data_IF_718229500261
#
_entry.id   IF_718229500261
#
_cell.length_a   1.000
_cell.length_b   1.000
_cell.length_c   1.000
_cell.angle_alpha   90.00
_cell.angle_beta   90.00
_cell.angle_gamma   90.00
#
_symmetry.space_group_name_H-M   'P 1'
#
loop_
_entity.id
_entity.type
_entity.pdbx_description
1 polymer ?
#
# COMPACT_ATOMS: atom_id res chain seq x y z
N UNK A 1 -9.51 18.21 18.71
CA UNK A 1 -8.64 18.09 17.94
C UNK A 1 -9.00 17.98 16.16
N UNK A 2 -7.91 18.34 15.37
CA UNK A 2 -8.28 18.38 14.09
C UNK A 2 -7.74 17.07 13.26
N UNK A 3 -8.76 16.45 12.92
CA UNK A 3 -9.14 15.15 11.91
C UNK A 3 -7.59 15.39 11.45
N UNK A 4 -6.31 14.77 11.16
CA UNK A 4 -5.40 15.14 9.77
C UNK A 4 -6.23 14.17 8.75
N UNK A 5 -6.27 15.22 7.79
CA UNK A 5 -6.81 14.16 6.50
C UNK A 5 -5.51 13.34 6.42
N UNK A 6 -5.64 12.01 6.68
CA UNK A 6 -4.92 10.71 6.87
C UNK A 6 -4.59 10.41 5.72
N UNK A 7 -5.90 10.31 4.26
CA UNK A 7 -5.29 9.26 3.43
C UNK A 7 -4.17 9.28 1.89
N UNK A 8 -3.86 10.86 2.51
CA UNK A 8 -2.96 11.37 0.88
C UNK A 8 -1.78 12.05 1.93
N UNK A 9 -0.60 11.73 1.72
CA UNK A 9 0.07 12.58 2.87
C UNK A 9 1.56 12.23 2.72
N UNK A 10 2.73 13.18 2.62
CA UNK A 10 4.15 12.51 2.84
C UNK A 10 4.26 12.77 4.32
N UNK A 11 4.74 11.24 4.90
CA UNK A 11 5.61 10.76 5.96
C UNK A 11 6.88 11.43 6.22
N UNK A 12 7.78 11.45 5.61
CA UNK A 12 9.25 11.77 5.44
C UNK A 12 9.86 13.13 4.64
N UNK A 13 10.00 13.76 4.67
CA UNK A 13 10.42 14.56 3.34
C UNK A 13 12.24 14.34 3.41
N UNK A 14 12.88 14.08 3.94
CA UNK A 14 14.20 12.91 3.79
C UNK A 14 14.39 11.20 4.36
N UNK A 15 14.27 10.20 4.09
CA UNK A 15 14.26 10.30 2.56
C UNK A 15 12.79 10.97 1.92
N UNK A 16 12.50 10.99 1.02
CA UNK A 16 10.72 11.76 0.72
C UNK A 16 10.06 10.52 0.52
N UNK A 17 9.41 9.66 1.75
CA UNK A 17 8.28 8.80 1.76
C UNK A 17 6.70 9.17 1.66
N UNK A 18 6.20 9.04 0.47
CA UNK A 18 4.73 9.11 0.71
C UNK A 18 3.84 7.82 0.97
N UNK A 19 2.54 8.40 1.54
CA UNK A 19 1.78 7.84 2.30
C UNK A 19 0.81 7.65 1.45
N UNK A 20 -0.27 6.79 0.88
CA UNK A 20 -1.62 6.59 0.44
C UNK A 20 -2.33 5.58 1.62
N UNK A 21 -3.50 6.01 2.10
CA UNK A 21 -4.46 5.08 2.66
C UNK A 21 -5.73 4.89 1.60
N UNK A 22 -5.57 3.36 0.81
CA UNK A 22 -6.84 2.64 0.16
C UNK A 22 -8.06 2.83 1.16
N UNK A 23 -8.94 3.37 0.65
CA UNK A 23 -10.38 2.86 1.97
C UNK A 23 -11.36 2.86 0.79
N UNK A 24 -12.41 2.22 1.85
CA UNK A 24 -13.91 1.64 0.68
C UNK A 24 -13.51 0.51 -0.17
N UNK A 25 -14.61 1.04 -0.76
CA UNK A 25 -14.31 -0.54 -2.20
C UNK A 25 -13.50 -0.16 -3.29
N UNK A 26 -12.47 -0.26 -3.60
CA UNK A 26 -11.12 0.00 -4.71
C UNK A 26 -11.57 -0.72 -6.14
N UNK A 27 -11.68 -0.18 -6.79
CA UNK A 27 -11.93 -0.28 -8.51
C UNK A 27 -10.06 -0.86 -9.19
N UNK A 28 -10.79 -0.95 -10.63
CA UNK A 28 -9.34 -1.37 -11.21
C UNK A 28 -9.23 0.17 -11.66
N UNK A 29 -10.18 0.78 -11.83
CA UNK A 29 -9.91 2.20 -12.38
C UNK A 29 -9.69 3.38 -10.67
N UNK A 30 -9.72 2.84 -9.94
CA UNK A 30 -9.17 3.62 -8.69
C UNK A 30 -8.04 3.73 -8.21
N UNK A 31 -7.26 2.30 -8.76
CA UNK A 31 -5.74 1.97 -8.57
C UNK A 31 -5.58 2.52 -10.17
N UNK A 32 -5.56 2.67 -11.10
CA UNK A 32 -5.26 3.30 -11.78
C UNK A 32 -4.80 4.42 -11.48
N UNK A 33 -5.68 5.19 -11.25
CA UNK A 33 -5.76 6.87 -10.95
C UNK A 33 -4.73 6.76 -9.55
N UNK A 34 -4.14 6.06 -8.60
CA UNK A 34 -3.39 5.67 -7.70
C UNK A 34 -1.86 5.42 -8.67
N UNK A 35 -1.91 4.79 -9.46
CA UNK A 35 -1.02 4.52 -9.95
C UNK A 35 -0.19 5.64 -11.19
N UNK A 36 -0.58 6.89 -11.61
CA UNK A 36 -0.74 8.20 -12.26
C UNK A 36 -0.05 9.02 -11.33
N UNK A 37 -0.79 8.49 -10.09
CA UNK A 37 -0.47 9.89 -8.89
C UNK A 37 1.41 9.11 -8.71
N UNK A 38 1.19 7.70 -8.02
CA UNK A 38 2.00 7.58 -7.73
C UNK A 38 3.39 7.99 -8.79
N UNK A 39 3.09 7.98 -10.24
CA UNK A 39 4.50 8.75 -11.65
C UNK A 39 4.12 9.72 -11.24
N UNK A 40 3.16 10.41 -11.57
CA UNK A 40 3.90 11.90 -10.99
C UNK A 40 4.66 12.52 -9.72
N UNK A 41 4.08 11.76 -9.03
CA UNK A 41 4.76 11.95 -7.57
C UNK A 41 6.61 11.75 -7.46
N UNK A 42 6.38 10.60 -8.15
CA UNK A 42 8.35 10.28 -8.77
C UNK A 42 9.23 11.50 -9.73
N UNK A 43 8.15 11.58 -10.88
CA UNK A 43 8.63 12.48 -10.98
C UNK A 43 8.93 14.15 -10.59
N UNK A 44 7.81 14.67 -9.95
CA UNK A 44 7.35 16.05 -9.64
C UNK A 44 8.05 16.21 -8.56
N UNK A 45 6.91 15.27 -7.61
CA UNK A 45 7.48 15.49 -6.06
C UNK A 45 8.97 15.00 -5.57
N UNK A 46 9.28 13.98 -6.82
CA UNK A 46 10.49 13.45 -6.47
C UNK A 46 10.87 12.32 -5.13
N UNK A 47 9.66 12.06 -4.78
CA UNK A 47 9.42 10.36 -4.06
C UNK A 47 10.23 9.66 -3.88
N UNK A 48 10.72 8.64 -3.05
CA UNK A 48 11.60 7.95 -3.09
C UNK A 48 11.30 7.00 -2.39
N UNK A 49 9.88 6.63 -2.30
CA UNK A 49 9.27 5.65 -1.73
C UNK A 49 8.17 5.83 -0.98
N UNK A 50 7.15 4.44 -1.37
CA UNK A 50 5.55 4.98 -0.69
C UNK A 50 5.59 3.74 0.00
N UNK A 51 4.26 3.88 0.78
CA UNK A 51 3.53 3.00 2.03
C UNK A 51 2.21 3.01 1.08
N UNK A 52 1.59 2.04 0.89
CA UNK A 52 0.55 2.07 0.12
C UNK A 52 -0.25 1.07 1.21
N UNK A 53 -1.71 1.73 2.31
CA UNK A 53 -2.03 1.23 2.84
C UNK A 53 -3.44 0.74 3.14
N UNK A 54 -3.70 -0.40 2.70
CA UNK A 54 -4.86 -1.70 3.03
C UNK A 54 -5.70 -1.79 3.93
N UNK A 55 -5.40 -1.65 5.24
CA UNK A 55 -6.01 -1.55 6.04
C UNK A 55 -7.61 -1.47 6.28
N UNK A 56 -7.85 -0.30 5.63
CA UNK A 56 -9.10 0.26 5.44
C UNK A 56 -9.89 0.01 4.51
N UNK A 57 -9.27 -1.21 3.54
CA UNK A 57 -9.93 -1.36 2.34
C UNK A 57 -11.43 -2.58 2.74
N UNK A 58 -12.48 -2.21 2.27
CA UNK A 58 -13.72 -2.38 2.46
C UNK A 58 -13.68 -3.31 1.78
N UNK A 59 -13.31 -3.49 0.17
CA UNK A 59 -13.80 -4.29 -0.84
C UNK A 59 -12.61 -4.10 -2.45
N UNK A 60 -12.63 -5.03 -3.14
CA UNK A 60 -12.43 -4.59 -4.00
C UNK A 60 -12.71 -5.16 -5.48
N UNK A 61 -12.63 -5.02 -6.64
CA UNK A 61 -13.25 -5.29 -7.90
C UNK A 61 -12.70 -7.15 -7.54
N UNK A 62 -13.09 -7.86 -8.46
CA UNK A 62 -12.47 -9.23 -8.52
C UNK A 62 -11.14 -9.37 -9.45
N UNK A 63 -10.87 -10.29 -9.26
CA UNK A 63 -9.17 -10.30 -9.54
C UNK A 63 -9.07 -10.74 -10.81
N UNK A 64 -9.87 -10.94 -11.31
CA UNK A 64 -9.71 -10.95 -13.09
C UNK A 64 -9.54 -10.13 -13.63
N UNK A 65 -10.13 -8.48 -12.67
CA UNK A 65 -10.18 -7.28 -14.20
C UNK A 65 -9.00 -6.64 -13.13
N UNK A 66 -8.64 -7.18 -12.33
CA UNK A 66 -6.87 -6.38 -12.01
C UNK A 66 -5.81 -7.05 -12.96
N UNK A 67 -5.53 -7.81 -14.40
CA UNK A 67 -4.87 -8.20 -14.44
C UNK A 67 -3.82 -7.13 -15.64
N UNK A 68 -4.50 -6.35 -16.35
CA UNK A 68 -4.25 -5.23 -16.94
C UNK A 68 -3.71 -4.48 -15.92
N UNK A 69 -4.63 -3.87 -15.23
CA UNK A 69 -3.19 -2.76 -13.82
C UNK A 69 -1.89 -3.99 -13.13
N UNK A 70 -2.11 -5.17 -13.11
CA UNK A 70 -0.83 -5.77 -12.49
C UNK A 70 -0.16 -5.44 -13.67
N UNK A 71 0.08 -6.01 -14.81
CA UNK A 71 0.97 -5.76 -15.78
C UNK A 71 1.49 -4.01 -16.04
N UNK A 72 0.68 -3.43 -16.23
CA UNK A 72 0.28 -1.84 -16.40
C UNK A 72 1.51 -1.33 -14.53
N UNK A 73 1.49 -1.60 -13.54
CA UNK A 73 2.37 -1.67 -12.58
C UNK A 73 3.33 -2.46 -12.76
N UNK A 74 3.70 -3.53 -13.09
CA UNK A 74 4.76 -4.16 -13.09
C UNK A 74 5.85 -3.62 -14.20
N UNK A 75 5.33 -2.50 -15.24
CA UNK A 75 5.87 -1.64 -16.41
C UNK A 75 6.22 0.04 -15.88
N UNK A 76 5.35 0.34 -14.99
CA UNK A 76 5.50 1.80 -14.64
C UNK A 76 6.44 2.05 -13.78
N UNK A 77 6.64 1.12 -12.81
CA UNK A 77 7.58 1.09 -11.31
C UNK A 77 8.76 1.07 -11.68
N UNK A 78 9.33 2.41 -10.89
CA UNK A 78 10.91 2.47 -11.16
C UNK A 78 11.79 1.21 -10.23
N UNK A 79 12.89 0.85 -10.81
CA UNK A 79 13.82 -0.45 -10.37
C UNK A 79 14.39 0.63 -8.90
N UNK A 80 14.69 -0.79 -8.74
CA UNK A 80 15.07 0.24 -7.07
C UNK A 80 13.97 1.10 -6.12
N UNK A 81 12.90 0.92 -6.54
CA UNK A 81 12.18 2.11 -5.64
C UNK A 81 11.32 1.48 -4.47
N UNK A 82 11.77 1.80 -3.06
CA UNK A 82 10.88 1.30 -2.09
C UNK A 82 9.51 1.16 -1.95
N UNK A 83 8.71 0.03 -1.78
CA UNK A 83 7.13 -0.13 -1.99
C UNK A 83 6.68 -0.92 -0.58
N UNK A 84 6.34 -0.30 0.24
CA UNK A 84 5.53 -1.42 0.94
C UNK A 84 3.74 -1.43 0.75
N UNK A 85 3.28 -2.62 1.38
CA UNK A 85 1.99 -3.25 0.72
C UNK A 85 1.15 -2.92 2.10
N UNK A 86 0.54 -2.74 3.10
CA UNK A 86 0.13 -2.49 4.32
C UNK A 86 -0.93 -3.17 4.49
N UNK A 87 -1.65 -4.35 4.94
CA UNK A 87 -2.58 -4.49 5.14
C UNK A 87 -2.92 -5.80 6.33
N UNK A 88 -3.78 -6.32 7.02
CA UNK A 88 -3.96 -7.13 8.00
C UNK A 88 -4.87 -8.07 7.97
N UNK A 89 -6.22 -8.13 6.87
CA UNK A 89 -6.78 -9.04 6.37
C UNK A 89 -7.97 -9.09 5.13
N UNK A 90 -9.13 -8.21 5.03
CA UNK A 90 -9.44 -8.51 3.04
C UNK A 90 -8.86 -7.97 2.35
N UNK A 91 -8.06 -7.10 2.86
CA UNK A 91 -7.19 -6.09 1.74
C UNK A 91 -6.11 -6.90 1.25
N UNK A 92 -5.08 -8.14 2.09
CA UNK A 92 -3.98 -9.04 2.00
C UNK A 92 -3.61 -9.57 0.69
N UNK A 93 -5.13 -10.30 0.26
CA UNK A 93 -4.71 -10.80 -1.10
C UNK A 93 -4.36 -9.28 -1.97
N UNK A 94 -5.14 -8.68 -2.12
CA UNK A 94 -4.61 -7.62 -3.60
C UNK A 94 -3.33 -7.19 -2.74
N UNK A 95 -3.29 -6.40 -1.73
CA UNK A 95 -1.42 -6.22 -1.15
C UNK A 95 -0.61 -7.01 -1.88
N UNK A 96 -0.59 -8.19 -1.48
CA UNK A 96 0.69 -9.42 -2.00
C UNK A 96 0.26 -9.56 -3.39
N UNK A 97 -0.62 -9.30 -3.89
CA UNK A 97 -0.41 -9.53 -5.36
C UNK A 97 0.04 -8.16 -6.27
N UNK A 98 -0.26 -7.53 -5.90
CA UNK A 98 0.29 -5.98 -6.09
C UNK A 98 1.45 -5.65 -5.94
N UNK A 99 2.26 -6.17 -4.30
CA UNK A 99 3.59 -6.47 -4.12
C UNK A 99 4.69 -7.49 -4.87
N UNK A 100 4.01 -8.44 -5.26
CA UNK A 100 4.89 -8.97 -6.30
C UNK A 100 4.99 -8.73 -8.01
N UNK A 101 3.67 -8.10 -8.43
CA UNK A 101 3.69 -7.14 -9.49
C UNK A 101 4.26 -6.55 -9.57
N UNK A 102 5.16 -5.68 -8.60
CA UNK A 102 6.33 -4.13 -8.52
C UNK A 102 7.19 -5.27 -8.50
N UNK A 103 7.49 -6.39 -7.46
CA UNK A 103 8.88 -7.03 -7.09
C UNK A 103 9.09 -7.29 -9.04
N UNK A 104 8.03 -7.70 -9.76
CA UNK A 104 8.67 -8.03 -11.02
C UNK A 104 9.07 -6.98 -11.68
N UNK A 105 9.19 -5.80 -11.65
CA UNK A 105 9.70 -4.78 -11.97
C UNK A 105 10.32 -4.10 -11.56
N UNK A 106 11.66 -5.01 -10.81
CA UNK A 106 12.68 -4.85 -10.04
C UNK A 106 12.42 -3.74 -8.77
N UNK A 107 11.03 -3.08 -8.31
CA UNK A 107 11.19 -2.64 -7.29
C UNK A 107 11.42 -3.16 -5.91
N UNK A 108 11.65 -3.00 -5.35
CA UNK A 108 12.03 -3.00 -3.84
C UNK A 108 10.97 -3.26 -2.93
N UNK A 109 9.71 -3.79 -3.91
CA UNK A 109 8.54 -4.11 -2.84
C UNK A 109 8.68 -5.07 -2.18
N UNK A 110 7.78 -5.02 -1.38
CA UNK A 110 7.05 -6.00 -0.18
C UNK A 110 6.05 -5.90 0.79
N UNK A 111 4.89 -6.99 0.86
CA UNK A 111 4.01 -7.15 1.66
C UNK A 111 4.50 -6.98 3.08
N UNK A 112 3.01 -6.16 3.96
CA UNK A 112 3.65 -5.71 5.52
C UNK A 112 2.69 -5.85 5.85
N UNK A 113 2.77 -7.24 7.05
CA UNK A 113 1.66 -7.38 8.67
C UNK A 113 1.32 -6.23 9.23
N UNK A 114 2.43 -5.07 9.43
CA UNK A 114 2.02 -3.91 9.99
C UNK A 114 3.31 -2.81 9.67
N UNK A 115 2.47 -1.90 10.49
CA UNK A 115 3.75 -0.93 10.46
C UNK A 115 5.10 -0.86 10.48
N UNK A 116 5.65 -1.34 11.57
CA UNK A 116 7.00 -2.00 11.84
C UNK A 116 7.89 -2.66 10.46
N UNK A 117 7.52 -3.08 9.23
CA UNK A 117 7.85 -3.99 8.73
C UNK A 117 7.27 -2.90 7.33
N UNK A 118 6.19 -2.09 6.89
CA UNK A 118 5.81 -1.15 6.52
C UNK A 118 7.50 0.11 5.82
N UNK A 119 7.44 0.59 7.87
CA UNK A 119 9.16 1.43 7.52
C UNK A 119 10.44 0.86 7.44
N UNK A 120 10.48 -0.57 7.52
CA UNK A 120 11.24 -0.89 7.31
C UNK A 120 11.67 -0.65 5.74
N UNK A 121 10.39 -1.35 5.12
CA UNK A 121 10.74 -1.90 3.64
C UNK A 121 11.23 -0.52 3.13
N UNK A 122 10.66 0.84 3.56
CA UNK A 122 10.47 2.40 3.05
C UNK A 122 12.26 3.02 3.44
N UNK A 123 12.97 2.47 4.35
CA UNK A 123 14.22 2.59 5.28
C UNK A 123 13.98 4.02 6.31
N UNK A 124 12.34 3.69 6.47
CA UNK A 124 12.38 4.65 7.84
C UNK A 124 12.61 4.23 9.38
N UNK A 125 13.20 4.96 10.16
CA UNK A 125 13.06 4.15 11.51
C UNK A 125 11.87 4.17 11.87
N UNK A 126 11.48 3.44 13.12
CA UNK A 126 10.23 3.16 13.81
C UNK A 126 9.82 4.52 14.81
N UNK A 127 10.42 5.37 14.87
CA UNK A 127 9.62 6.52 15.15
C UNK A 127 8.81 7.47 14.52
N UNK A 128 8.61 6.94 13.39
CA UNK A 128 7.59 7.38 12.09
C UNK A 128 6.19 6.88 13.09
N UNK A 129 5.24 7.27 13.62
CA UNK A 129 3.67 7.08 14.07
C UNK A 129 2.96 6.69 13.05
N UNK A 130 2.64 5.19 13.17
CA UNK A 130 1.17 5.04 12.23
C UNK A 130 0.38 5.89 12.00
N UNK A 131 0.00 6.49 10.52
CA UNK A 131 -1.21 7.32 10.88
C UNK A 131 -2.48 6.94 11.02
N UNK A 132 -2.56 5.55 11.12
CA UNK A 132 -3.61 4.71 11.33
C UNK A 132 -3.93 3.86 12.44
N UNK A 133 -3.64 4.50 13.48
CA UNK A 133 -2.86 3.63 14.96
C UNK A 133 -4.55 2.67 15.23
N UNK A 134 -4.27 1.84 16.23
CA UNK A 134 -5.16 0.98 16.59
C UNK A 134 -6.30 -0.17 15.45
N UNK A 135 -6.06 -0.08 14.40
CA UNK A 135 -6.31 -0.84 13.42
C UNK A 135 -6.13 -2.41 13.17
N UNK A 136 -4.90 -2.58 14.39
CA UNK A 136 -4.26 -4.06 14.46
C UNK A 136 -5.40 -5.10 13.87
N UNK A 137 -5.01 -6.00 13.82
CA UNK A 137 -5.47 -7.23 13.26
C UNK A 137 -6.81 -7.30 13.74
N UNK A 138 -7.83 -7.95 12.69
CA UNK A 138 -8.92 -8.46 13.78
C UNK A 138 -8.31 -9.55 14.42
N UNK A 139 -9.42 -9.70 15.80
CA UNK A 139 -9.58 -10.49 16.63
C UNK A 139 -9.46 -12.03 15.60
N UNK A 140 -8.83 -12.83 16.36
CA UNK A 140 -8.70 -14.43 15.27
C UNK A 140 -10.49 -14.95 14.94
N UNK A 141 -11.04 -14.68 13.85
CA UNK A 141 -12.62 -14.64 13.56
C UNK A 141 -11.95 -16.84 14.19
N UNK A 142 -12.33 -17.03 15.34
CA UNK A 142 -13.02 -18.58 15.45
C UNK A 142 -13.49 -19.26 14.54
N UNK A 143 -12.28 -20.14 13.70
CA UNK A 143 -12.91 -20.67 12.85
C UNK A 143 -13.72 -21.75 13.42
N UNK A 144 -15.07 -21.37 13.49
CA UNK A 144 -15.90 -22.28 13.99
C UNK A 144 -16.16 -23.71 13.26
N UNK A 145 -15.04 -24.70 12.86
CA UNK A 145 -15.65 -25.83 12.14
C UNK A 145 -16.93 -26.51 12.37
N UNK A 146 -17.66 -26.33 11.25
CA UNK A 146 -19.51 -26.84 11.51
C UNK A 146 -18.94 -28.18 11.09
N UNK A 147 -19.28 -28.98 11.59
CA UNK A 147 -18.48 -30.26 12.00
C UNK A 147 -19.12 -31.21 10.29
#
# INVERSE_FOLDING_TARGET
>A
MPRANLANMLICNRPRIWYLAVTGQETVRGAMGNLQELQRRIEVDRIQGAIFDFRKLDGYDPMQDWIGFLKGLAINVPHGLPLAWLAHSHGANAAQRLARAAQKSGALSQFCMNWEAALMTVGLPQKFKDPLPGLLTPPDDDVLFLD
#
